data_IF_009685742014
#
_entry.id   IF_009685742014
#
_cell.length_a   1.000
_cell.length_b   1.000
_cell.length_c   1.000
_cell.angle_alpha   90.00
_cell.angle_beta   90.00
_cell.angle_gamma   90.00
#
_symmetry.space_group_name_H-M   'P 1'
#
loop_
_entity.id
_entity.type
_entity.pdbx_description
1 polymer ?
#
# COMPACT_ATOMS: atom_id res chain seq x y z
N UNK A 1 -1.79 1.11 14.10
CA UNK A 1 -2.18 1.07 15.12
C UNK A 1 -1.72 -0.84 15.55
N UNK A 2 -1.17 -0.66 16.58
CA UNK A 2 -0.78 -2.89 16.88
C UNK A 2 -1.48 -2.98 18.34
N UNK A 3 -1.72 -4.03 18.37
CA UNK A 3 -2.75 -4.38 19.33
C UNK A 3 -3.97 -4.61 18.89
N UNK A 4 -5.13 -4.78 20.05
CA UNK A 4 -6.55 -4.68 19.33
C UNK A 4 -6.58 -3.49 19.55
N UNK A 5 -7.84 -3.49 18.78
CA UNK A 5 -8.55 -2.05 18.75
C UNK A 5 -9.42 -1.77 20.47
N UNK A 6 -9.51 -0.35 20.74
CA UNK A 6 -9.91 -0.10 22.13
C UNK A 6 -10.81 0.82 22.45
N UNK A 7 -11.55 1.40 23.40
CA UNK A 7 -12.53 2.27 23.42
C UNK A 7 -12.87 3.27 22.41
N UNK A 8 -12.97 4.07 21.98
CA UNK A 8 -13.88 4.82 20.85
C UNK A 8 -13.19 4.16 19.69
N UNK A 9 -11.85 3.65 19.03
CA UNK A 9 -11.58 3.06 18.29
C UNK A 9 -12.28 2.27 17.84
N UNK A 10 -12.39 1.41 19.00
CA UNK A 10 -13.41 0.17 18.58
C UNK A 10 -14.71 0.03 18.63
N UNK A 11 -15.03 1.61 19.38
CA UNK A 11 -16.68 1.85 18.81
C UNK A 11 -16.92 2.03 17.41
N UNK A 12 -16.40 3.19 16.88
CA UNK A 12 -16.18 3.49 15.67
C UNK A 12 -15.89 2.21 14.57
N UNK A 13 -14.95 1.22 14.65
CA UNK A 13 -15.14 0.29 13.79
C UNK A 13 -16.27 -0.89 13.73
N UNK A 14 -16.83 -0.75 15.15
CA UNK A 14 -17.85 -2.02 15.35
C UNK A 14 -18.84 -1.96 14.50
N UNK A 15 -19.38 -0.92 13.58
CA UNK A 15 -21.07 -0.71 12.82
C UNK A 15 -19.99 -1.80 11.44
N UNK A 16 -18.97 -1.98 11.41
CA UNK A 16 -18.57 -2.14 9.99
C UNK A 16 -17.61 -4.05 10.51
N UNK A 17 -18.25 -4.13 11.30
CA UNK A 17 -17.11 -5.44 11.64
C UNK A 17 -16.71 -7.05 11.00
N UNK A 18 -18.29 -7.14 10.28
CA UNK A 18 -18.40 -7.89 9.39
C UNK A 18 -17.86 -7.81 8.33
N UNK A 19 -17.43 -6.74 7.54
CA UNK A 19 -17.16 -6.46 6.52
C UNK A 19 -15.28 -5.76 6.40
N UNK A 20 -14.46 -5.86 7.64
CA UNK A 20 -13.60 -5.51 7.82
C UNK A 20 -12.44 -6.76 6.96
N UNK A 21 -11.52 -6.39 6.74
CA UNK A 21 -10.43 -7.16 6.42
C UNK A 21 -9.45 -7.70 7.76
N UNK A 22 -9.62 -9.30 7.84
CA UNK A 22 -8.69 -9.87 9.48
C UNK A 22 -7.80 -9.25 10.18
N UNK A 23 -8.05 -9.56 10.77
CA UNK A 23 -6.60 -8.54 11.90
C UNK A 23 -7.08 -7.41 12.12
N UNK A 24 -8.30 -6.49 11.52
CA UNK A 24 -8.40 -5.07 11.77
C UNK A 24 -8.67 -4.70 13.15
N UNK A 25 -9.51 -5.77 13.76
CA UNK A 25 -10.04 -5.43 15.13
C UNK A 25 -8.82 -6.11 16.23
N UNK A 26 -8.33 -7.25 16.07
CA UNK A 26 -7.07 -7.76 16.77
C UNK A 26 -5.84 -6.87 16.39
N UNK A 27 -5.73 -6.07 15.53
CA UNK A 27 -4.78 -5.58 15.49
C UNK A 27 -3.47 -6.60 14.45
N UNK A 28 -3.20 -6.21 13.22
CA UNK A 28 -3.01 -6.54 11.90
C UNK A 28 -1.41 -6.05 12.05
N UNK A 29 -0.53 -6.97 11.94
CA UNK A 29 0.91 -6.88 12.24
C UNK A 29 1.48 -7.09 10.16
N UNK A 30 2.17 -5.85 10.42
CA UNK A 30 3.05 -6.78 9.05
C UNK A 30 3.75 -7.23 8.89
N UNK A 31 4.39 -7.79 7.86
CA UNK A 31 5.07 -9.02 7.87
C UNK A 31 6.97 -8.27 8.17
N UNK A 32 7.39 -9.17 8.93
CA UNK A 32 8.48 -8.62 9.75
C UNK A 32 9.47 -9.24 8.55
N UNK A 33 10.65 -8.29 8.38
CA UNK A 33 11.56 -8.41 7.21
C UNK A 33 12.45 -9.25 8.04
N UNK A 34 13.53 -10.06 6.66
CA UNK A 34 14.37 -11.02 6.94
C UNK A 34 15.86 -10.07 6.25
N UNK A 35 17.05 -10.26 6.94
CA UNK A 35 17.98 -9.91 6.33
C UNK A 35 18.78 -10.92 5.36
N UNK A 36 17.93 -11.82 5.38
CA UNK A 36 18.33 -13.27 4.78
C UNK A 36 17.68 -12.83 2.60
N UNK A 37 18.15 -12.72 1.52
CA UNK A 37 17.71 -12.24 0.76
C UNK A 37 16.37 -13.31 -0.01
N UNK A 38 16.64 -14.70 0.70
CA UNK A 38 15.67 -15.59 0.84
C UNK A 38 14.82 -16.16 1.93
N UNK A 39 13.84 -15.94 2.34
CA UNK A 39 13.48 -16.52 3.33
C UNK A 39 12.34 -17.49 3.11
N UNK A 40 12.82 -18.56 3.46
CA UNK A 40 12.22 -20.16 3.25
C UNK A 40 10.78 -19.92 4.06
N UNK A 41 10.50 -19.35 5.04
CA UNK A 41 9.43 -19.39 6.02
C UNK A 41 8.53 -18.07 5.21
N UNK A 42 8.67 -17.06 4.66
CA UNK A 42 8.05 -16.36 3.85
C UNK A 42 7.48 -16.99 2.51
N UNK A 43 8.59 -17.24 1.92
CA UNK A 43 8.14 -18.35 0.58
C UNK A 43 6.99 -19.23 0.93
N UNK A 44 6.94 -19.88 1.60
CA UNK A 44 5.97 -21.32 1.42
C UNK A 44 4.85 -20.53 2.24
N UNK A 45 4.71 -19.50 2.92
CA UNK A 45 3.47 -18.88 3.13
C UNK A 45 2.85 -18.18 2.43
N UNK A 46 3.66 -17.53 1.07
CA UNK A 46 3.24 -16.77 0.22
C UNK A 46 2.88 -17.80 -0.66
N UNK A 47 3.11 -18.58 -1.03
CA UNK A 47 3.13 -20.33 -1.76
C UNK A 47 1.41 -20.68 -1.40
N UNK A 48 1.26 -21.06 -0.38
CA UNK A 48 0.35 -21.34 0.35
C UNK A 48 -0.71 -20.04 0.48
N UNK A 49 -0.81 -18.81 0.46
CA UNK A 49 -1.76 -17.66 0.24
C UNK A 49 -1.99 -17.91 -1.25
N UNK A 50 -1.10 -17.89 -2.78
CA UNK A 50 -1.31 -17.84 -3.21
C UNK A 50 -2.17 -19.01 -4.05
N UNK A 51 -1.86 -19.96 -3.35
CA UNK A 51 -2.72 -21.88 -3.65
C UNK A 51 -4.09 -21.12 -3.25
N UNK A 52 -4.43 -21.12 -2.22
CA UNK A 52 -5.47 -20.34 -1.52
C UNK A 52 -6.68 -19.28 -2.36
N UNK A 53 -5.71 -18.32 -3.08
CA UNK A 53 -6.17 -17.63 -4.61
C UNK A 53 -6.32 -18.31 -5.79
N UNK A 54 -6.25 -19.08 -5.90
CA UNK A 54 -6.54 -20.28 -7.04
C UNK A 54 -4.90 -19.84 -7.90
N UNK A 55 -3.93 -19.78 -7.43
CA UNK A 55 -2.52 -19.84 -8.08
C UNK A 55 -1.79 -20.73 -8.15
N UNK A 56 -1.46 -21.74 -9.13
CA UNK A 56 -0.24 -22.66 -8.76
C UNK A 56 0.67 -22.44 -9.85
N UNK A 57 2.03 -22.94 -9.51
CA UNK A 57 3.08 -23.13 -10.56
C UNK A 57 3.11 -24.19 -11.16
N UNK A 58 3.21 -23.67 -12.53
CA UNK A 58 3.11 -24.67 -13.49
C UNK A 58 4.03 -25.58 -13.97
N UNK A 59 4.66 -26.27 -14.47
CA UNK A 59 5.42 -27.43 -14.79
C UNK A 59 6.77 -26.38 -15.35
N UNK A 60 6.31 -25.38 -16.49
CA UNK A 60 7.25 -24.39 -16.64
C UNK A 60 7.71 -23.57 -15.75
N UNK A 61 7.44 -23.51 -14.30
CA UNK A 61 7.96 -22.54 -13.20
C UNK A 61 7.17 -21.15 -13.21
N UNK A 62 5.98 -20.52 -14.09
CA UNK A 62 5.38 -19.89 -14.16
C UNK A 62 4.08 -20.08 -13.22
N UNK A 63 3.76 -18.92 -12.75
CA UNK A 63 2.62 -18.90 -11.44
C UNK A 63 1.07 -18.79 -12.66
N UNK A 64 -0.08 -19.37 -12.41
CA UNK A 64 -0.53 -19.70 -13.51
C UNK A 64 -1.77 -19.61 -12.77
N UNK A 65 -3.15 -18.83 -12.65
CA UNK A 65 -4.54 -18.81 -12.41
C UNK A 65 -5.21 -20.82 -13.63
N UNK A 66 -6.51 -20.85 -12.68
CA UNK A 66 -7.16 -22.12 -13.50
C UNK A 66 -7.52 -21.57 -15.22
N UNK A 67 -7.12 -20.85 -15.41
CA UNK A 67 -7.51 -20.32 -17.11
C UNK A 67 -6.06 -20.39 -17.81
N UNK A 68 -4.92 -20.78 -17.02
CA UNK A 68 -3.45 -20.95 -17.68
C UNK A 68 -3.21 -19.46 -17.81
N UNK A 69 -3.43 -18.38 -17.27
CA UNK A 69 -3.57 -16.57 -16.97
C UNK A 69 -1.73 -17.31 -16.48
N UNK A 70 -0.73 -16.32 -16.83
CA UNK A 70 0.50 -16.20 -16.07
C UNK A 70 0.40 -14.48 -14.76
N UNK A 71 0.51 -15.01 -14.04
CA UNK A 71 0.95 -14.22 -13.25
C UNK A 71 2.01 -13.08 -13.22
N UNK A 72 2.11 -11.97 -14.00
CA UNK A 72 2.92 -11.32 -14.52
C UNK A 72 2.27 -9.83 -14.73
N UNK A 73 2.31 -9.26 -13.29
CA UNK A 73 1.79 -7.93 -12.91
C UNK A 73 2.62 -6.87 -13.68
N UNK A 74 2.39 -5.67 -14.41
CA UNK A 74 3.33 -4.69 -14.74
C UNK A 74 3.26 -3.72 -13.54
N UNK A 75 4.86 -3.21 -13.08
CA UNK A 75 5.68 -2.45 -12.42
C UNK A 75 5.83 -1.04 -13.05
N UNK A 76 5.22 -0.06 -13.29
CA UNK A 76 5.24 1.30 -13.60
C UNK A 76 5.72 2.11 -12.84
N UNK A 77 6.91 2.49 -14.03
CA UNK A 77 8.31 3.34 -13.18
C UNK A 77 8.03 4.84 -13.51
N UNK A 78 8.55 6.00 -13.18
CA UNK A 78 8.83 7.00 -13.96
C UNK A 78 10.50 7.00 -13.77
N UNK A 79 10.65 7.37 -14.86
CA UNK A 79 12.53 7.50 -15.48
C UNK A 79 12.72 8.37 -14.18
N UNK A 80 12.57 9.71 -14.19
CA UNK A 80 13.48 10.56 -13.29
C UNK A 80 12.93 10.19 -11.83
N UNK A 81 12.28 8.92 -11.50
CA UNK A 81 12.09 8.86 -9.87
C UNK A 81 11.67 9.24 -9.24
N UNK A 82 11.50 9.75 -8.13
CA UNK A 82 10.47 10.18 -6.95
C UNK A 82 10.88 11.71 -6.48
N UNK A 83 10.20 12.38 -5.51
CA UNK A 83 10.17 13.59 -4.53
C UNK A 83 11.69 12.86 -3.53
N UNK A 84 11.84 12.05 -3.15
CA UNK A 84 13.04 11.43 -2.31
C UNK A 84 14.11 10.88 -2.94
N UNK A 85 14.01 9.92 -4.74
CA UNK A 85 14.60 9.10 -4.36
C UNK A 85 14.72 9.61 -6.36
N UNK A 86 15.61 9.28 -6.63
CA UNK A 86 16.33 8.76 -8.34
C UNK A 86 16.14 8.05 -9.03
N UNK A 87 15.63 8.22 -9.89
CA UNK A 87 15.00 6.74 -10.96
C UNK A 87 15.90 5.86 -11.22
N UNK A 88 17.52 6.19 -10.81
CA UNK A 88 17.91 4.67 -10.65
C UNK A 88 18.05 3.97 -8.86
N UNK A 89 17.56 4.81 -8.17
CA UNK A 89 17.25 4.20 -6.99
C UNK A 89 16.27 3.24 -6.72
N UNK A 90 15.04 3.93 -6.94
CA UNK A 90 13.77 3.31 -7.67
C UNK A 90 13.79 2.44 -8.09
N UNK A 91 14.70 2.64 -9.69
CA UNK A 91 14.81 0.69 -10.38
C UNK A 91 15.17 -0.09 -9.29
N UNK A 92 16.59 0.06 -8.67
CA UNK A 92 17.31 -1.00 -7.61
C UNK A 92 16.70 -1.61 -6.78
N UNK A 93 15.61 -0.80 -5.81
CA UNK A 93 15.00 -1.13 -5.05
C UNK A 93 13.61 -2.20 -5.74
N UNK A 94 13.48 -1.75 -6.74
CA UNK A 94 12.25 -2.69 -7.57
C UNK A 94 12.61 -4.03 -8.12
N UNK A 95 13.77 -3.66 -8.16
CA UNK A 95 14.73 -5.15 -9.17
C UNK A 95 14.73 -5.96 -7.86
N UNK A 96 15.47 -5.86 -6.73
CA UNK A 96 15.45 -6.68 -5.74
C UNK A 96 13.64 -7.33 -5.47
N UNK A 97 13.02 -6.18 -5.24
CA UNK A 97 11.51 -7.04 -5.67
C UNK A 97 11.17 -8.07 -6.30
N UNK A 98 11.45 -7.63 -7.46
CA UNK A 98 11.45 -8.77 -8.92
C UNK A 98 11.95 -9.75 -8.49
N UNK A 99 13.33 -9.94 -8.28
CA UNK A 99 14.37 -11.04 -8.04
C UNK A 99 13.57 -11.66 -6.66
N UNK A 100 13.07 -11.31 -5.72
CA UNK A 100 12.05 -11.85 -4.57
C UNK A 100 10.85 -13.10 -4.59
N UNK A 101 10.47 -12.42 -6.41
CA UNK A 101 9.05 -12.96 -6.75
C UNK A 101 9.60 -13.97 -7.69
N UNK A 102 10.50 -14.20 -8.13
CA UNK A 102 10.76 -15.13 -9.29
C UNK A 102 10.88 -16.95 -8.32
N UNK A 103 11.17 -17.03 -7.13
CA UNK A 103 11.02 -17.88 -6.51
C UNK A 103 9.31 -18.42 -6.61
N UNK A 104 8.69 -17.85 -6.90
CA UNK A 104 7.08 -18.10 -6.90
C UNK A 104 6.56 -18.22 -8.00
N UNK A 105 7.48 -18.01 -8.86
CA UNK A 105 6.92 -18.29 -10.10
C UNK A 105 6.07 -16.67 -10.67
N UNK A 106 6.55 -15.79 -9.90
CA UNK A 106 5.56 -14.84 -10.68
C UNK A 106 7.10 -13.83 -11.44
N UNK A 107 6.06 -13.34 -12.83
CA UNK A 107 7.04 -12.62 -14.06
C UNK A 107 7.07 -11.11 -14.29
N UNK A 108 7.01 -9.94 -13.23
CA UNK A 108 6.50 -9.02 -13.21
C UNK A 108 7.61 -8.49 -14.55
N UNK A 109 6.56 -7.66 -15.50
CA UNK A 109 7.62 -6.36 -16.19
C UNK A 109 7.88 -5.11 -15.71
N UNK A 110 8.48 -5.05 -15.63
CA UNK A 110 9.03 -3.33 -15.12
C UNK A 110 8.71 -2.61 -16.40
N UNK A 111 8.23 -1.58 -16.46
CA UNK A 111 7.81 -0.65 -17.54
C UNK A 111 8.70 1.13 -16.88
N UNK A 112 9.48 1.21 -17.51
CA UNK A 112 10.29 2.92 -17.18
C UNK A 112 9.77 4.26 -18.14
N UNK A 113 8.86 4.81 -17.66
CA UNK A 113 8.37 5.94 -18.60
C UNK A 113 9.74 7.19 -18.52
N UNK A 114 9.19 7.95 -19.56
CA UNK A 114 9.05 9.68 -19.23
C UNK A 114 8.57 10.01 -18.65
N UNK A 115 8.55 11.43 -17.51
CA UNK A 115 7.58 12.11 -16.67
C UNK A 115 5.76 12.06 -17.46
N UNK A 116 6.18 12.71 -18.25
CA UNK A 116 4.45 13.12 -19.07
C UNK A 116 4.05 11.95 -19.09
N UNK A 117 4.33 10.53 -19.81
CA UNK A 117 3.54 9.18 -19.97
C UNK A 117 3.63 8.55 -18.88
N UNK A 118 4.46 8.34 -18.01
CA UNK A 118 3.89 8.11 -16.71
C UNK A 118 2.92 8.86 -15.77
N UNK A 119 2.72 10.19 -15.66
CA UNK A 119 1.58 10.95 -15.48
C UNK A 119 0.24 10.69 -16.29
N UNK A 120 0.40 10.43 -17.62
CA UNK A 120 -0.73 10.10 -18.40
C UNK A 120 -0.99 9.07 -17.68
N UNK A 121 -0.19 7.85 -17.70
CA UNK A 121 -0.59 6.64 -17.58
C UNK A 121 -1.09 6.50 -15.83
N UNK A 122 -0.40 6.78 -15.08
CA UNK A 122 -1.17 7.17 -13.42
C UNK A 122 -2.45 7.70 -13.18
N UNK A 123 -2.53 8.91 -14.07
CA UNK A 123 -4.02 9.45 -14.09
C UNK A 123 -5.04 8.83 -14.58
N UNK A 124 -4.69 7.61 -15.12
CA UNK A 124 -6.13 6.83 -15.74
C UNK A 124 -5.89 5.23 -15.44
N UNK A 125 -5.19 5.29 -14.00
CA UNK A 125 -4.72 3.96 -13.48
C UNK A 125 -4.70 3.07 -14.29
N UNK A 126 -3.60 3.11 -15.47
CA UNK A 126 -3.12 2.03 -16.24
C UNK A 126 -1.87 1.38 -16.08
N UNK A 127 -1.86 0.75 -14.84
CA UNK A 127 -0.86 -0.07 -14.47
C UNK A 127 -1.69 -1.13 -13.81
N UNK A 128 -0.52 -2.32 -13.05
CA UNK A 128 -0.69 -2.97 -12.33
C UNK A 128 -0.22 -3.00 -10.41
N UNK A 129 1.33 -2.08 -10.68
CA UNK A 129 1.74 -1.75 -9.51
C UNK A 129 2.54 -0.55 -10.30
N UNK A 130 2.34 0.87 -9.50
CA UNK A 130 3.41 1.73 -9.31
C UNK A 130 4.22 2.07 -7.92
N UNK A 131 5.74 2.69 -8.12
CA UNK A 131 6.08 3.32 -7.29
C UNK A 131 5.62 4.41 -6.89
N UNK A 132 5.31 4.37 -5.17
CA UNK A 132 4.53 5.42 -4.39
C UNK A 132 4.97 6.18 -3.11
N UNK A 133 5.05 7.46 -3.36
CA UNK A 133 5.84 8.16 -2.59
C UNK A 133 4.79 9.15 -1.67
N UNK A 134 4.49 9.65 -0.60
CA UNK A 134 3.91 10.48 0.35
C UNK A 134 4.00 10.86 1.65
N UNK A 135 4.43 12.17 1.34
CA UNK A 135 4.51 12.95 2.34
C UNK A 135 3.71 13.16 3.63
N UNK A 136 3.53 12.50 4.57
CA UNK A 136 2.29 12.79 5.56
C UNK A 136 2.56 14.04 6.62
N UNK A 137 0.84 14.54 6.52
CA UNK A 137 0.88 15.72 7.92
C UNK A 137 0.91 14.48 8.84
N UNK A 138 1.24 15.93 9.83
CA UNK A 138 1.11 15.18 11.88
C UNK A 138 -0.41 15.62 12.28
N UNK A 139 -1.32 15.97 11.32
CA UNK A 139 -2.84 16.36 11.49
C UNK A 139 -3.29 16.07 10.03
N UNK A 140 -3.48 14.43 9.85
CA UNK A 140 -4.49 13.89 8.65
C UNK A 140 -5.91 14.87 9.10
N UNK A 141 -6.14 15.12 8.06
CA UNK A 141 -7.50 16.06 7.88
C UNK A 141 -8.02 15.33 6.59
N UNK A 142 -8.85 16.47 5.78
CA UNK A 142 -10.14 16.31 4.63
C UNK A 142 -8.74 15.65 3.43
N UNK A 143 -7.88 15.76 2.98
CA UNK A 143 -6.90 15.07 1.86
C UNK A 143 -7.03 13.87 1.85
N UNK A 144 -7.05 12.91 3.27
CA UNK A 144 -7.60 11.69 3.27
C UNK A 144 -8.51 11.22 2.36
N UNK A 145 -9.31 11.93 1.99
CA UNK A 145 -10.55 11.88 0.92
C UNK A 145 -10.22 11.44 -0.41
N UNK A 146 -9.31 12.54 -0.61
CA UNK A 146 -8.29 12.41 -1.68
C UNK A 146 -7.62 11.17 -2.24
N UNK A 147 -6.58 10.46 -0.81
CA UNK A 147 -5.92 9.06 -1.62
C UNK A 147 -6.83 8.11 -1.09
N UNK A 148 -7.66 7.89 0.13
CA UNK A 148 -8.82 6.83 0.46
C UNK A 148 -10.07 6.72 0.37
N UNK A 149 -10.67 7.99 -0.18
CA UNK A 149 -12.09 8.15 -0.40
C UNK A 149 -12.84 7.24 -1.59
N UNK A 150 -13.53 6.64 -1.08
CA UNK A 150 -14.14 5.64 -2.53
C UNK A 150 -14.64 6.54 -3.64
N UNK A 151 -15.04 8.20 -3.44
CA UNK A 151 -15.71 8.83 -4.07
C UNK A 151 -14.92 8.82 -5.50
N UNK A 152 -13.12 9.33 -4.72
CA UNK A 152 -11.99 9.76 -5.78
C UNK A 152 -11.26 8.22 -6.19
N UNK A 153 -11.86 6.72 -5.87
CA UNK A 153 -11.60 5.75 -6.62
C UNK A 153 -12.18 5.52 -7.94
N UNK A 154 -11.11 5.73 -8.92
CA UNK A 154 -11.44 5.16 -10.58
C UNK A 154 -11.91 6.73 -10.75
N UNK A 155 -11.69 7.96 -10.25
CA UNK A 155 -11.45 9.49 -10.70
C UNK A 155 -10.70 9.60 -11.35
N UNK A 156 -10.38 9.84 -12.88
CA UNK A 156 -9.06 10.06 -13.24
C UNK A 156 -8.07 11.39 -12.98
N UNK A 157 -7.15 11.40 -12.31
CA UNK A 157 -6.08 12.19 -11.73
C UNK A 157 -6.02 12.43 -10.62
N UNK A 158 -7.25 11.18 -9.69
CA UNK A 158 -6.94 11.19 -8.46
C UNK A 158 -5.83 10.65 -8.03
N UNK A 159 -5.73 10.96 -6.45
CA UNK A 159 -4.40 10.29 -5.65
C UNK A 159 -5.21 9.32 -4.82
N UNK A 160 -6.39 8.27 -5.41
CA UNK A 160 -6.55 7.13 -4.54
C UNK A 160 -6.25 5.97 -5.64
N UNK A 161 -4.94 5.69 -5.97
CA UNK A 161 -3.96 4.98 -7.31
C UNK A 161 -4.64 3.37 -6.49
N UNK A 162 -4.43 2.93 -5.34
CA UNK A 162 -4.93 1.68 -4.71
C UNK A 162 -6.39 1.36 -4.82
N UNK A 163 -7.18 2.37 -5.74
CA UNK A 163 -8.77 1.92 -5.38
C UNK A 163 -9.23 1.78 -4.43
N UNK A 164 -9.03 2.09 -3.88
CA UNK A 164 -9.87 1.45 -2.21
C UNK A 164 -11.25 2.36 -2.28
N UNK A 165 -11.88 1.01 -2.05
CA UNK A 165 -13.46 1.62 -2.11
C UNK A 165 -14.01 1.05 -0.45
N UNK A 166 -13.94 1.97 0.23
CA UNK A 166 -14.78 1.05 1.96
C UNK A 166 -15.60 1.98 2.21
N UNK A 167 -16.69 1.80 2.66
CA UNK A 167 -17.41 2.35 3.65
C UNK A 167 -17.05 2.50 5.15
N UNK A 168 -15.89 1.84 5.52
CA UNK A 168 -15.73 1.55 6.39
C UNK A 168 -14.35 3.12 6.75
N UNK A 169 -13.65 2.86 5.27
CA UNK A 169 -12.74 4.08 5.26
C UNK A 169 -13.15 5.47 5.00
N UNK A 170 -14.47 5.36 4.30
CA UNK A 170 -14.73 6.82 4.07
C UNK A 170 -15.68 7.17 5.18
N UNK A 171 -16.24 6.12 6.52
CA UNK A 171 -16.96 6.78 7.83
C UNK A 171 -15.47 7.63 8.51
N UNK A 172 -13.83 6.81 8.27
CA UNK A 172 -13.18 7.11 9.42
C UNK A 172 -12.55 8.07 9.15
N UNK A 173 -12.14 8.69 7.67
CA UNK A 173 -12.38 9.86 6.95
C UNK A 173 -13.39 10.97 7.64
N UNK A 174 -14.39 10.60 7.26
CA UNK A 174 -15.42 11.61 7.80
C UNK A 174 -15.48 12.16 9.30
N UNK A 175 -15.22 10.90 10.35
CA UNK A 175 -14.63 11.18 11.46
C UNK A 175 -13.82 12.04 12.20
N UNK A 176 -12.82 11.17 11.31
CA UNK A 176 -11.63 12.52 11.24
C UNK A 176 -11.77 13.82 11.49
N UNK A 177 -12.46 14.54 9.94
CA UNK A 177 -12.82 16.00 9.72
C UNK A 177 -13.44 16.79 10.20
N UNK A 178 -14.33 15.63 11.19
CA UNK A 178 -15.22 16.31 12.10
C UNK A 178 -15.22 15.96 13.05
N UNK A 179 -13.83 15.68 14.03
CA UNK A 179 -13.70 15.60 15.10
C UNK A 179 -14.31 16.83 16.04
N UNK A 180 -15.22 16.46 17.42
CA UNK A 180 -15.24 17.67 18.31
C UNK A 180 -14.16 17.31 18.95
N UNK A 181 -13.37 16.71 19.38
CA UNK A 181 -11.79 16.52 20.66
C UNK A 181 -10.63 16.09 19.47
N UNK A 182 -9.58 16.66 20.31
CA UNK A 182 -7.90 15.62 19.62
C UNK A 182 -8.47 14.60 20.10
N UNK A 183 -8.95 14.17 21.27
CA UNK A 183 -8.99 12.05 21.21
C UNK A 183 -9.74 11.48 20.53
N UNK A 184 -10.88 12.29 19.75
CA UNK A 184 -11.97 11.84 18.89
C UNK A 184 -11.20 11.60 17.89
N UNK A 185 -10.23 13.14 16.99
CA UNK A 185 -9.63 12.44 16.04
C UNK A 185 -8.52 11.42 15.97
N UNK A 186 -8.15 11.59 17.13
CA UNK A 186 -6.98 10.47 17.70
C UNK A 186 -7.81 9.06 16.74
N UNK A 187 -8.64 8.76 17.80
CA UNK A 187 -9.10 7.47 17.87
C UNK A 187 -9.63 7.21 16.12
N UNK A 188 -10.44 8.53 15.27
CA UNK A 188 -10.58 7.95 13.86
C UNK A 188 -9.48 7.88 12.99
N UNK A 189 -8.10 8.60 13.10
CA UNK A 189 -7.12 8.61 12.33
C UNK A 189 -6.44 7.01 12.71
N UNK A 190 -6.15 6.38 14.35
CA UNK A 190 -5.93 5.21 14.44
C UNK A 190 -6.67 4.14 13.67
N UNK A 191 -8.11 4.20 13.64
CA UNK A 191 -9.29 3.30 13.18
C UNK A 191 -8.39 2.94 11.34
N UNK A 192 -8.50 3.94 11.02
CA UNK A 192 -8.52 4.29 9.37
C UNK A 192 -7.01 3.86 9.02
N UNK A 193 -5.90 3.96 9.96
CA UNK A 193 -4.49 3.60 9.81
C UNK A 193 -4.45 1.91 9.99
N UNK A 194 -5.45 1.76 11.05
CA UNK A 194 -5.99 0.09 10.64
C UNK A 194 -6.38 -0.76 9.63
N UNK A 195 -7.68 -0.04 9.16
CA UNK A 195 -8.21 -0.43 8.13
C UNK A 195 -7.52 -0.17 6.30
N UNK A 196 -6.39 0.71 6.34
CA UNK A 196 -5.10 0.79 5.68
C UNK A 196 -4.12 -0.04 5.81
N UNK A 197 -4.25 -0.90 6.55
CA UNK A 197 -2.78 -1.67 7.57
C UNK A 197 -3.47 -3.03 7.53
N UNK A 198 -4.19 -3.27 7.29
CA UNK A 198 -4.85 -4.62 7.05
C UNK A 198 -5.42 -4.91 5.54
N UNK A 199 -5.80 -4.12 4.81
CA UNK A 199 -6.31 -4.11 3.77
C UNK A 199 -5.26 -4.04 2.98
N UNK A 200 -3.91 -4.11 2.96
CA UNK A 200 -2.49 -4.10 2.40
C UNK A 200 -3.13 -3.80 1.40
N UNK A 201 -3.36 -2.54 0.63
CA UNK A 201 -2.65 -1.68 -0.42
C UNK A 201 -1.73 -1.36 -0.92
N UNK A 202 -0.80 -1.10 -0.15
CA UNK A 202 0.42 -0.96 -0.13
C UNK A 202 1.65 -1.94 0.16
N UNK A 203 2.65 -1.77 -0.76
CA UNK A 203 3.66 -2.64 -0.22
C UNK A 203 4.62 -2.02 0.40
N UNK A 204 4.36 -2.03 2.00
CA UNK A 204 5.86 -0.56 2.61
C UNK A 204 7.37 -1.26 2.17
N UNK A 205 7.86 -0.21 1.72
CA UNK A 205 9.29 -0.06 1.38
C UNK A 205 10.60 0.83 2.40
N UNK A 206 10.11 1.60 2.73
CA UNK A 206 10.85 2.27 3.68
C UNK A 206 10.06 3.60 4.03
N UNK A 207 10.56 3.38 5.56
CA UNK A 207 9.63 5.12 5.79
C UNK A 207 11.22 5.73 6.81
N UNK A 208 11.45 6.88 5.98
CA UNK A 208 12.45 7.89 7.08
C UNK A 208 12.13 8.39 7.93
N UNK A 209 12.64 8.11 9.71
CA UNK A 209 12.42 8.52 10.97
C UNK A 209 13.04 9.79 11.06
N UNK A 210 13.97 10.29 10.07
CA UNK A 210 14.61 11.71 10.44
C UNK A 210 14.56 12.27 9.51
N UNK A 211 14.53 13.49 9.03
CA UNK A 211 14.15 14.66 7.91
C UNK A 211 15.75 15.38 8.34
N UNK A 212 16.93 15.16 7.11
CA UNK A 212 17.92 15.88 7.25
C UNK A 212 17.93 17.09 6.76
N UNK A 213 17.74 18.45 7.40
CA UNK A 213 18.05 19.77 7.01
C UNK A 213 19.26 20.72 7.04
N UNK A 214 19.92 21.06 6.28
CA UNK A 214 20.64 22.28 6.11
C UNK A 214 20.50 23.59 6.30
N UNK A 215 20.96 24.07 7.42
CA UNK A 215 20.34 25.47 7.28
C UNK A 215 21.70 26.56 7.98
N UNK A 216 21.85 27.39 7.61
CA UNK A 216 22.90 28.39 8.02
C UNK A 216 22.67 28.89 9.57
N UNK A 217 24.06 29.16 9.99
CA UNK A 217 24.18 29.27 11.35
C UNK A 217 23.37 30.44 12.05
N UNK A 218 22.81 31.32 11.01
CA UNK A 218 21.96 32.48 11.52
C UNK A 218 21.31 32.66 11.44
N UNK A 219 19.98 31.26 11.76
CA UNK A 219 18.53 31.08 11.73
C UNK A 219 18.06 30.92 13.31
#
# INVERSE_FOLDING_TARGET
AAGPATGREAELLAPFAADLPPGTIEGYALPEGSEKLLDRKALREAVGLLGEAGWTVAPDGVLRNAGGDAFAPEILLNQSGSAMRSGAEVQQIVDIYVEALKPLGIMPRVTVLDSAQYVERTNRFAFDMSWYERGLSLSPGNEQSLYWGSASAGQEGSKNWMGVRSPAVDAMIDEAVNAASAEDHVAAVKALDRLLTAGRYVIPVSYPQVRRIAHARRL
#
